data_IF_391658224990
#
_entry.id   IF_391658224990
#
_cell.length_a   1.000
_cell.length_b   1.000
_cell.length_c   1.000
_cell.angle_alpha   90.00
_cell.angle_beta   90.00
_cell.angle_gamma   90.00
#
_symmetry.space_group_name_H-M   'P 1'
#
loop_
_entity.id
_entity.type
_entity.pdbx_description
1 polymer ?
#
# COMPACT_ATOMS: atom_id res chain seq x y z
N UNK A 1 -8.54 -7.58 -33.45
CA UNK A 1 -8.55 -8.25 -32.44
C UNK A 1 -7.35 -9.06 -32.13
N UNK A 2 -6.17 -8.54 -31.58
CA UNK A 2 -4.64 -9.42 -31.19
C UNK A 2 -5.10 -10.62 -30.39
N UNK A 3 -4.79 -11.57 -30.79
CA UNK A 3 -4.90 -13.02 -30.49
C UNK A 3 -4.33 -13.17 -29.21
N UNK A 4 -4.63 -13.43 -28.42
CA UNK A 4 -4.23 -13.91 -26.90
C UNK A 4 -3.50 -14.91 -27.10
N UNK A 5 -1.76 -14.50 -26.68
CA UNK A 5 -0.55 -15.59 -26.89
C UNK A 5 -1.01 -17.07 -25.77
N UNK A 6 -0.75 -18.21 -25.76
CA UNK A 6 -0.56 -19.32 -25.46
C UNK A 6 -0.27 -19.28 -23.59
N UNK A 7 0.68 -18.06 -23.56
CA UNK A 7 1.23 -17.66 -22.14
C UNK A 7 0.21 -16.61 -21.49
N UNK A 8 -0.43 -16.13 -22.33
CA UNK A 8 -0.94 -15.12 -21.58
C UNK A 8 -2.39 -15.95 -20.83
N UNK A 9 -3.26 -16.71 -21.69
CA UNK A 9 -3.67 -17.72 -21.53
C UNK A 9 -3.36 -18.64 -20.04
N UNK A 10 -2.56 -19.46 -20.50
CA UNK A 10 -1.77 -20.09 -19.02
C UNK A 10 -2.18 -19.09 -17.63
N UNK A 11 -1.80 -17.96 -18.03
CA UNK A 11 -1.41 -17.20 -16.91
C UNK A 11 -2.76 -16.97 -16.20
N UNK A 12 -3.61 -16.28 -17.39
CA UNK A 12 -4.70 -15.98 -16.39
C UNK A 12 -5.61 -17.31 -15.82
N UNK A 13 -5.72 -18.67 -16.58
CA UNK A 13 -6.12 -19.64 -15.81
C UNK A 13 -5.48 -19.82 -14.56
N UNK A 14 -4.37 -19.38 -14.63
CA UNK A 14 -3.59 -19.90 -13.14
C UNK A 14 -4.31 -18.73 -12.57
N UNK A 15 -4.23 -17.99 -12.71
CA UNK A 15 -4.92 -16.24 -12.00
C UNK A 15 -6.36 -16.77 -11.08
N UNK A 16 -6.77 -17.21 -11.98
CA UNK A 16 -8.01 -16.96 -11.66
C UNK A 16 -8.84 -18.18 -10.71
N UNK A 17 -7.90 -19.47 -11.01
CA UNK A 17 -8.29 -20.85 -10.63
C UNK A 17 -7.07 -20.79 -9.26
N UNK A 18 -5.57 -19.92 -8.97
CA UNK A 18 -5.16 -20.61 -7.60
C UNK A 18 -4.50 -18.93 -7.46
N UNK A 19 -4.14 -17.95 -8.08
CA UNK A 19 -3.29 -16.73 -7.90
C UNK A 19 -4.26 -15.77 -7.34
N UNK A 20 -5.31 -15.55 -7.74
CA UNK A 20 -6.97 -15.06 -7.47
C UNK A 20 -7.43 -15.04 -6.12
N UNK A 21 -7.59 -16.32 -6.02
CA UNK A 21 -7.93 -17.16 -4.49
C UNK A 21 -6.62 -16.62 -3.22
N UNK A 22 -5.71 -17.13 -3.83
CA UNK A 22 -4.90 -16.70 -2.91
C UNK A 22 -4.33 -15.41 -2.63
N UNK A 23 -4.59 -14.40 -3.53
CA UNK A 23 -4.58 -12.88 -2.99
C UNK A 23 -5.75 -12.55 -2.43
N UNK A 24 -6.59 -12.96 -2.69
CA UNK A 24 -7.86 -12.28 -1.58
C UNK A 24 -7.49 -12.94 -0.56
N UNK A 25 -7.27 -14.37 0.11
CA UNK A 25 -7.05 -14.71 0.91
C UNK A 25 -6.38 -14.24 2.20
N UNK A 26 -5.00 -14.22 1.41
CA UNK A 26 -3.63 -12.73 1.76
C UNK A 26 -4.52 -11.87 2.73
N UNK A 27 -5.01 -11.30 1.57
CA UNK A 27 -5.65 -9.85 2.41
C UNK A 27 -6.70 -9.81 2.87
N UNK A 28 -7.49 -10.90 3.38
CA UNK A 28 -8.06 -11.02 4.06
C UNK A 28 -7.87 -11.10 5.39
N UNK A 29 -6.73 -12.18 5.76
CA UNK A 29 -5.66 -12.69 6.67
C UNK A 29 -5.09 -11.58 7.09
N UNK A 30 -4.28 -11.05 6.41
CA UNK A 30 -3.45 -9.20 6.41
C UNK A 30 -4.40 -8.23 7.42
N UNK A 31 -6.06 -7.95 6.89
CA UNK A 31 -6.62 -7.21 7.46
C UNK A 31 -7.35 -7.96 8.75
N UNK A 32 -7.33 -8.72 8.81
CA UNK A 32 -7.95 -9.15 10.02
C UNK A 32 -7.04 -8.90 11.24
N UNK A 33 -5.59 -9.39 11.06
CA UNK A 33 -4.75 -9.44 11.55
C UNK A 33 -3.93 -7.85 11.97
N UNK A 34 -4.67 -6.84 11.47
CA UNK A 34 -4.20 -5.91 11.30
C UNK A 34 -5.19 -5.27 12.63
N UNK A 35 -6.31 -5.56 12.61
CA UNK A 35 -7.77 -4.95 13.01
C UNK A 35 -7.44 -5.85 14.73
N UNK A 36 -6.73 -7.24 14.64
CA UNK A 36 -6.90 -7.50 16.15
C UNK A 36 -5.76 -6.96 16.44
N UNK A 37 -4.07 -6.70 15.85
CA UNK A 37 -3.22 -6.12 16.71
C UNK A 37 -3.43 -4.82 16.88
N UNK A 38 -4.63 -4.09 16.45
CA UNK A 38 -4.72 -2.44 16.88
C UNK A 38 -5.52 -2.84 18.29
N UNK A 39 -6.62 -3.63 18.26
CA UNK A 39 -7.38 -4.16 19.69
C UNK A 39 -6.57 -4.46 20.58
N UNK A 40 -5.74 -5.08 20.22
CA UNK A 40 -4.49 -5.74 21.48
C UNK A 40 -3.77 -4.82 21.88
N UNK A 41 -3.48 -3.65 21.18
CA UNK A 41 -2.18 -2.60 21.47
C UNK A 41 -1.10 -3.37 21.08
N UNK A 42 -0.61 -3.95 20.15
CA UNK A 42 0.43 -4.68 19.49
C UNK A 42 0.98 -3.15 18.53
N UNK A 43 2.42 -3.48 19.17
CA UNK A 43 3.07 -2.27 18.66
C UNK A 43 3.44 -1.92 16.51
N UNK A 44 3.66 -0.68 16.77
CA UNK A 44 3.56 -0.41 15.37
C UNK A 44 4.38 -1.08 14.05
N UNK A 45 5.32 -1.69 14.72
CA UNK A 45 6.41 -2.73 13.82
C UNK A 45 5.73 -4.13 14.01
N UNK A 46 4.79 -4.52 14.44
CA UNK A 46 4.04 -5.51 14.01
C UNK A 46 3.16 -5.29 12.55
N UNK A 47 2.66 -4.32 12.74
CA UNK A 47 1.40 -4.06 11.77
C UNK A 47 2.51 -3.71 10.23
N UNK A 48 3.59 -3.05 10.46
CA UNK A 48 4.52 -3.05 9.03
C UNK A 48 4.77 -4.27 8.31
N UNK A 49 5.69 -5.27 9.90
CA UNK A 49 5.75 -6.64 9.17
C UNK A 49 4.62 -7.21 8.45
N UNK A 50 2.97 -6.93 8.94
CA UNK A 50 2.50 -8.27 8.49
C UNK A 50 1.55 -7.40 6.98
N UNK A 51 1.99 -5.71 6.42
CA UNK A 51 1.41 -5.43 5.44
C UNK A 51 2.88 -5.58 4.73
N UNK A 52 4.16 -5.94 5.13
CA UNK A 52 5.23 -6.26 4.23
C UNK A 52 5.16 -7.85 4.10
N UNK A 53 4.70 -8.61 4.59
CA UNK A 53 4.64 -9.94 4.40
C UNK A 53 3.43 -10.07 3.55
N UNK A 54 2.12 -9.46 3.62
CA UNK A 54 1.23 -9.94 2.45
C UNK A 54 1.42 -8.96 1.48
N UNK A 55 2.12 -7.97 1.18
CA UNK A 55 2.87 -7.48 -0.32
C UNK A 55 3.86 -8.72 -0.81
N UNK A 56 4.63 -8.94 -0.11
CA UNK A 56 5.45 -9.88 -0.55
C UNK A 56 4.50 -11.45 -0.81
N UNK A 57 3.65 -11.71 -0.42
CA UNK A 57 2.51 -13.00 -0.68
C UNK A 57 1.84 -12.29 -2.17
N UNK A 58 1.33 -11.16 -2.07
CA UNK A 58 0.75 -10.73 -3.39
C UNK A 58 1.32 -10.75 -4.49
N UNK A 59 2.88 -9.82 -4.45
CA UNK A 59 3.22 -10.13 -5.24
C UNK A 59 4.23 -11.60 -5.82
N UNK A 60 4.32 -12.54 -4.99
CA UNK A 60 4.77 -13.85 -5.41
C UNK A 60 3.71 -14.72 -6.18
N UNK A 61 2.24 -14.45 -5.57
CA UNK A 61 1.11 -15.29 -6.47
C UNK A 61 0.69 -14.48 -7.34
N UNK A 62 1.08 -13.40 -7.86
CA UNK A 62 1.07 -12.56 -8.98
C UNK A 62 2.15 -13.15 -10.01
N UNK A 63 3.45 -13.96 -9.73
CA UNK A 63 4.18 -14.21 -10.70
C UNK A 63 5.20 -12.69 -10.59
N UNK A 64 5.06 -11.71 -10.00
CA UNK A 64 5.82 -10.38 -10.25
C UNK A 64 7.35 -10.70 -9.66
N UNK A 65 8.37 -10.09 -10.84
CA UNK A 65 9.35 -10.26 -10.10
C UNK A 65 9.90 -8.93 -9.84
N UNK A 66 10.68 -8.77 -8.76
CA UNK A 66 10.53 -7.07 -9.05
C UNK A 66 12.32 -6.95 -8.50
N UNK A 67 12.49 -5.62 -9.74
CA UNK A 67 14.16 -5.24 -9.07
C UNK A 67 14.35 -3.87 -8.37
N UNK A 68 15.24 -3.73 -7.38
CA UNK A 68 15.18 -2.72 -6.86
C UNK A 68 16.35 -1.86 -7.03
N UNK A 69 16.24 -0.77 -7.69
CA UNK A 69 17.71 0.26 -7.72
C UNK A 69 17.49 1.09 -7.05
N UNK A 70 19.02 1.60 -6.77
CA UNK A 70 19.17 3.30 -6.18
C UNK A 70 18.90 2.94 -4.36
N UNK A 71 18.71 1.52 -3.70
CA UNK A 71 18.30 1.66 -2.34
C UNK A 71 19.78 2.57 -1.45
N UNK A 72 20.69 2.77 -2.01
CA UNK A 72 21.96 3.18 -1.28
C UNK A 72 21.07 5.04 -1.39
N UNK A 73 20.42 5.41 -2.12
CA UNK A 73 19.46 6.32 -2.04
C UNK A 73 18.48 6.93 -0.89
N UNK A 74 17.84 6.27 -0.37
CA UNK A 74 17.20 5.91 1.05
C UNK A 74 18.08 6.37 2.00
N UNK A 75 16.77 7.52 2.77
CA UNK A 75 17.88 7.90 3.61
C UNK A 75 17.93 6.76 5.06
N UNK A 76 19.22 7.11 5.55
CA UNK A 76 20.15 6.61 6.54
C UNK A 76 19.56 6.79 7.83
N UNK A 77 18.99 7.56 8.17
CA UNK A 77 18.35 8.56 9.37
C UNK A 77 17.35 7.45 9.67
N UNK A 78 16.98 7.19 11.27
CA UNK A 78 15.53 6.78 11.57
C UNK A 78 14.53 7.89 11.69
N UNK A 79 15.06 9.32 11.08
CA UNK A 79 13.92 10.48 11.37
C UNK A 79 13.21 10.52 10.31
N UNK A 80 11.85 10.73 10.68
CA UNK A 80 10.67 10.90 9.82
C UNK A 80 10.62 11.81 8.77
N UNK A 81 10.18 10.35 7.21
CA UNK A 81 10.14 11.66 6.23
C UNK A 81 8.69 11.28 5.90
N UNK A 82 8.84 12.47 4.91
CA UNK A 82 7.75 12.35 3.92
C UNK A 82 7.97 11.84 2.67
N UNK A 83 7.42 10.38 2.25
CA UNK A 83 8.20 10.12 0.90
C UNK A 83 7.01 10.50 -0.52
N UNK A 84 7.32 10.50 -1.26
CA UNK A 84 6.44 10.96 -2.70
C UNK A 84 7.36 10.21 -3.60
N UNK A 85 6.00 9.57 -4.69
CA UNK A 85 6.62 8.37 -5.68
C UNK A 85 5.60 8.78 -6.94
N UNK A 86 5.50 8.51 -7.75
CA UNK A 86 4.59 8.55 -9.34
C UNK A 86 3.93 7.62 -8.97
N UNK A 87 2.65 7.41 -9.32
CA UNK A 87 1.36 5.97 -9.32
C UNK A 87 1.38 5.39 -10.60
N UNK A 88 1.70 4.78 -10.73
CA UNK A 88 1.64 3.89 -12.76
C UNK A 88 0.78 2.71 -12.52
N UNK A 89 0.60 1.67 -11.21
CA UNK A 89 -0.22 0.46 -10.79
C UNK A 89 -0.34 0.41 -9.68
N UNK A 90 -1.52 -0.36 -9.65
CA UNK A 90 -1.95 -0.54 -8.31
C UNK A 90 -0.90 -1.90 -7.60
N UNK A 91 -0.03 -2.36 -8.51
CA UNK A 91 0.95 -2.98 -7.92
C UNK A 91 2.29 -1.93 -6.63
N UNK A 92 2.44 -1.03 -7.38
CA UNK A 92 2.90 -0.05 -6.55
C UNK A 92 3.13 0.00 -4.82
N UNK A 93 1.32 -0.10 -4.60
CA UNK A 93 1.15 -0.04 -3.41
C UNK A 93 2.08 -1.79 -2.63
N UNK A 94 2.41 -2.92 -3.09
CA UNK A 94 3.23 -4.30 -3.12
C UNK A 94 4.11 -3.76 -3.39
N UNK A 95 4.67 -3.33 -4.14
CA UNK A 95 6.38 -2.71 -4.60
C UNK A 95 6.81 -2.66 -3.30
N UNK A 96 6.25 -1.02 -2.97
CA UNK A 96 6.94 -0.17 -1.88
C UNK A 96 6.34 -0.73 -0.38
N UNK A 97 5.66 -1.30 0.09
CA UNK A 97 5.56 -1.84 1.12
C UNK A 97 6.33 -2.89 1.45
N UNK A 98 6.53 -3.96 0.73
CA UNK A 98 7.75 -5.19 0.65
C UNK A 98 8.70 -4.33 0.65
N UNK A 99 9.60 -3.42 0.02
CA UNK A 99 11.09 -3.24 -0.77
C UNK A 99 11.54 -2.06 -0.11
N UNK A 100 10.84 -0.86 0.30
CA UNK A 100 11.36 0.26 0.88
C UNK A 100 12.11 0.62 1.94
N UNK A 101 11.88 -0.07 2.60
CA UNK A 101 12.74 -0.80 3.97
C UNK A 101 12.31 0.36 4.95
N UNK A 102 11.35 1.59 5.17
CA UNK A 102 11.56 2.55 5.28
C UNK A 102 9.66 2.36 6.49
N UNK A 103 9.43 2.20 7.56
CA UNK A 103 8.11 2.25 8.13
C UNK A 103 7.30 3.66 8.33
N UNK A 104 6.53 3.28 7.60
CA UNK A 104 5.11 4.38 7.02
C UNK A 104 4.00 4.72 7.17
N UNK A 105 3.23 5.40 7.00
CA UNK A 105 1.76 5.31 7.08
C UNK A 105 0.96 6.37 5.55
N UNK A 106 0.30 5.38 4.94
CA UNK A 106 -0.14 5.69 3.85
C UNK A 106 -1.15 7.16 3.99
N UNK A 107 -1.11 8.04 2.94
CA UNK A 107 -2.12 8.62 2.34
C UNK A 107 -2.80 8.53 1.51
N UNK A 108 -4.25 7.86 1.62
CA UNK A 108 -4.82 7.38 0.60
C UNK A 108 -6.09 8.05 0.65
N UNK A 109 -7.14 8.22 -0.86
CA UNK A 109 -8.18 8.16 -0.91
C UNK A 109 -9.03 8.26 0.22
N UNK A 110 -10.15 8.74 0.45
CA UNK A 110 -11.40 8.38 1.40
C UNK A 110 -12.11 7.18 0.99
N UNK A 111 -12.59 7.18 -0.26
CA UNK A 111 -13.52 6.58 -0.67
C UNK A 111 -12.62 4.32 -0.28
N UNK A 112 -11.61 4.34 -0.08
CA UNK A 112 -11.17 3.17 -0.11
C UNK A 112 -11.88 3.02 1.29
N UNK A 113 -11.95 3.57 2.66
CA UNK A 113 -12.56 3.73 3.62
C UNK A 113 -13.81 3.01 3.25
N UNK A 114 -14.36 2.63 2.47
CA UNK A 114 -15.63 1.91 2.19
C UNK A 114 -15.43 0.50 2.23
N UNK A 115 -14.62 0.53 1.48
CA UNK A 115 -14.26 -1.38 1.02
C UNK A 115 -14.32 -1.99 2.15
N UNK A 116 -15.14 -3.21 2.37
CA UNK A 116 -15.42 -4.01 3.19
C UNK A 116 -13.70 -4.91 3.65
N UNK A 117 -13.83 -4.61 5.34
CA UNK A 117 -12.76 -5.27 5.75
C UNK A 117 -10.99 -4.53 6.04
N UNK A 118 -10.94 -4.27 3.80
CA UNK A 118 -9.86 -3.48 3.59
C UNK A 118 -9.84 -1.47 4.85
N UNK A 119 -10.94 -1.31 4.44
CA UNK A 119 -11.33 -0.13 4.70
C UNK A 119 -10.70 0.25 6.97
N UNK A 120 -11.78 -0.41 7.16
CA UNK A 120 -11.06 -0.98 9.02
C UNK A 120 -10.09 -0.78 9.10
N UNK A 121 -9.38 -1.84 8.39
CA UNK A 121 -8.17 -2.51 8.56
C UNK A 121 -6.84 -1.31 8.50
N UNK A 122 -7.27 -0.38 7.15
CA UNK A 122 -6.86 1.04 7.04
C UNK A 122 -7.04 1.81 8.04
N UNK A 123 -7.60 2.11 8.48
CA UNK A 123 -8.52 3.21 10.22
C UNK A 123 -7.47 1.87 11.09
N UNK A 124 -7.97 0.95 11.05
CA UNK A 124 -6.73 0.26 12.36
C UNK A 124 -5.26 0.62 12.19
N UNK A 125 -4.35 0.74 11.06
CA UNK A 125 -3.44 0.54 10.76
C UNK A 125 -2.88 2.36 10.79
N UNK A 126 -3.95 3.23 11.43
CA UNK A 126 -3.98 4.40 11.55
C UNK A 126 -3.08 5.42 9.74
N UNK A 127 -3.81 5.09 9.02
CA UNK A 127 -3.67 5.40 7.26
C UNK A 127 -4.30 6.60 7.60
N UNK A 128 -3.95 7.53 6.77
CA UNK A 128 -4.36 9.23 6.34
C UNK A 128 -5.60 8.92 5.11
N UNK A 129 -6.50 9.54 5.41
CA UNK A 129 -7.64 9.59 4.53
C UNK A 129 -7.96 10.98 3.93
N UNK A 130 -7.87 10.98 2.61
CA UNK A 130 -7.95 12.44 2.40
C UNK A 130 -9.30 12.46 1.04
N UNK A 131 -10.18 13.71 1.32
CA UNK A 131 -10.70 13.51 0.25
C UNK A 131 -10.55 14.77 -0.43
N UNK A 132 -10.40 14.28 -1.76
CA UNK A 132 -9.35 15.53 -2.68
C UNK A 132 -10.67 16.12 -3.28
N UNK A 133 -11.91 16.36 -3.02
CA UNK A 133 -12.84 16.88 -3.15
C UNK A 133 -13.05 17.86 -2.66
N UNK A 134 -12.35 18.08 -1.38
CA UNK A 134 -12.88 19.34 -0.30
C UNK A 134 -12.03 19.87 0.65
N UNK A 135 -11.54 21.22 0.26
CA UNK A 135 -10.47 22.07 0.57
C UNK A 135 -10.07 21.91 1.99
N UNK A 136 -11.26 21.97 2.92
CA UNK A 136 -10.87 21.77 4.59
C UNK A 136 -10.44 20.05 4.56
N UNK A 137 -11.18 19.11 4.06
CA UNK A 137 -10.13 17.85 3.91
C UNK A 137 -8.57 17.93 3.78
N UNK A 138 -8.26 19.15 2.69
CA UNK A 138 -6.95 18.94 2.21
C UNK A 138 -6.32 19.63 3.89
N UNK A 139 -6.63 20.23 4.54
CA UNK A 139 -5.87 21.24 5.25
C UNK A 139 -6.26 20.22 6.47
N UNK A 140 -7.00 19.30 6.80
CA UNK A 140 -6.97 18.48 7.73
C UNK A 140 -6.06 17.20 7.98
N UNK A 141 -5.52 16.87 6.13
CA UNK A 141 -4.76 15.99 5.94
C UNK A 141 -3.32 16.25 6.26
N UNK A 142 -2.82 17.40 6.17
CA UNK A 142 -2.20 18.14 6.78
C UNK A 142 -1.71 17.93 7.89
N UNK A 143 -2.88 18.43 8.78
CA UNK A 143 -2.62 18.37 10.72
C UNK A 143 -2.57 16.93 10.72
N UNK A 144 -3.27 15.77 9.93
CA UNK A 144 -2.87 14.58 10.55
C UNK A 144 -1.77 13.82 9.83
N UNK A 145 -1.34 14.48 9.24
CA UNK A 145 0.34 14.05 8.40
C UNK A 145 0.82 15.06 9.45
N UNK A 146 1.37 15.55 10.17
CA UNK A 146 2.09 16.36 11.08
C UNK A 146 1.85 15.66 12.04
N UNK A 147 0.90 14.92 12.79
CA UNK A 147 0.90 14.32 14.30
C UNK A 147 1.71 12.83 14.03
N UNK A 148 1.28 12.45 12.45
CA UNK A 148 1.94 10.98 12.39
C UNK A 148 3.58 11.28 12.18
N UNK A 149 3.89 12.59 11.91
CA UNK A 149 5.53 12.71 11.33
C UNK A 149 5.82 13.40 12.96
N UNK A 150 5.09 13.48 14.15
CA UNK A 150 5.38 13.98 15.12
C UNK A 150 5.49 12.53 16.16
N UNK A 151 4.66 11.61 15.42
CA UNK A 151 4.80 10.44 16.48
C UNK A 151 6.36 9.50 15.93
N UNK A 152 7.00 9.80 15.36
CA UNK A 152 8.41 9.03 14.44
C UNK A 152 7.75 8.44 13.43
N UNK A 153 6.64 8.43 12.69
CA UNK A 153 6.23 7.25 11.47
C UNK A 153 6.28 8.43 10.32
N UNK A 154 7.03 8.09 8.99
CA UNK A 154 7.21 8.59 7.70
C UNK A 154 5.89 8.39 7.43
N UNK A 155 5.19 8.99 6.15
CA UNK A 155 4.51 8.91 5.49
C UNK A 155 4.57 8.96 3.99
N UNK A 156 3.69 8.19 3.48
CA UNK A 156 3.73 8.01 2.24
C UNK A 156 2.80 8.38 1.17
N UNK A 157 3.10 9.33 0.46
CA UNK A 157 1.98 10.16 -1.06
C UNK A 157 2.28 9.57 -2.04
N UNK A 158 0.77 9.48 -2.94
CA UNK A 158 1.15 9.54 -4.57
C UNK A 158 0.30 10.87 -4.87
N UNK A 159 0.88 12.14 -5.13
CA UNK A 159 0.99 13.08 -5.18
C UNK A 159 -0.01 13.45 -6.46
N UNK A 160 -0.53 13.15 -7.44
CA UNK A 160 -1.39 12.62 -8.72
C UNK A 160 -2.63 12.16 -8.37
N UNK A 161 -2.68 11.44 -6.58
CA UNK A 161 -3.93 11.33 -6.65
C UNK A 161 -4.74 9.99 -7.38
N UNK A 162 -4.33 9.70 -8.65
CA UNK A 162 -4.72 8.55 -9.17
C UNK A 162 -3.80 8.46 -10.05
N UNK A 163 -3.67 6.80 -10.63
CA UNK A 163 -2.86 6.50 -11.33
C UNK A 163 -2.38 7.23 -12.76
N UNK A 164 -1.46 7.52 -13.34
CA UNK A 164 -1.44 8.09 -14.87
C UNK A 164 -1.65 7.16 -15.78
N UNK A 165 -2.49 7.60 -16.65
CA UNK A 165 -2.76 6.94 -17.71
C UNK A 165 -1.87 7.17 -18.92
N UNK A 166 -0.76 7.99 -18.98
CA UNK A 166 0.14 8.22 -19.84
C UNK A 166 2.07 8.00 -19.32
N UNK A 167 1.95 7.97 -17.84
CA UNK A 167 3.46 7.64 -17.65
C UNK A 167 4.33 8.70 -17.33
N UNK A 168 3.47 9.90 -17.94
CA UNK A 168 4.57 11.01 -17.42
C UNK A 168 3.77 11.65 -16.34
N UNK A 169 4.45 12.50 -15.55
CA UNK A 169 4.59 13.37 -14.49
C UNK A 169 3.84 14.65 -14.76
#
# INVERSE_FOLDING_TARGET
>A
MKSLSLGRIVYLIYFFLIGGPLFVLATIICCLTIIVASYTGAPASFISRATKLWSWTCLAVSLCRVEVRGRENLPTSDAPCVVVANHQSAYDIFVLNAYIGIPFKWVMKSELRRLPLVGKACEAAHFIFVDETRVSSIAQTIEDAKKVLATGNSIFIFPEGSRTETGRL
#
